data_IF_527985407348
#
_entry.id   IF_527985407348
#
_cell.length_a   1.000
_cell.length_b   1.000
_cell.length_c   1.000
_cell.angle_alpha   90.00
_cell.angle_beta   90.00
_cell.angle_gamma   90.00
#
_symmetry.space_group_name_H-M   'P 1'
#
loop_
_entity.id
_entity.type
_entity.pdbx_description
1 polymer ?
#
# COMPACT_ATOMS: atom_id res chain seq x y z
N UNK A 1 -2.04 -10.78 -10.34
CA UNK A 1 -0.90 -9.32 -10.13
C UNK A 1 0.20 -9.74 -10.46
N UNK A 2 1.20 -8.05 -11.02
CA UNK A 2 2.50 -8.01 -11.39
C UNK A 2 2.87 -6.98 -10.93
N UNK A 3 4.28 -7.41 -10.15
CA UNK A 3 5.40 -6.67 -10.19
C UNK A 3 6.16 -5.90 -11.55
N UNK A 4 6.05 -5.17 -11.11
CA UNK A 4 6.71 -3.68 -12.09
C UNK A 4 8.02 -2.85 -11.47
N UNK A 5 9.20 -3.61 -11.46
CA UNK A 5 10.21 -3.15 -10.73
C UNK A 5 10.87 -1.50 -11.25
N UNK A 6 9.77 -1.18 -12.39
CA UNK A 6 10.17 0.53 -13.21
C UNK A 6 9.02 0.66 -13.86
N UNK A 7 7.78 1.77 -13.34
CA UNK A 7 6.43 2.28 -14.29
C UNK A 7 7.02 3.75 -14.57
N UNK A 8 7.13 3.50 -16.19
CA UNK A 8 7.15 5.26 -16.18
C UNK A 8 5.28 6.10 -15.17
N UNK A 9 5.90 7.38 -15.20
CA UNK A 9 4.84 8.53 -15.14
C UNK A 9 3.89 8.60 -16.08
N UNK A 10 4.25 8.39 -17.46
CA UNK A 10 3.33 8.64 -18.54
C UNK A 10 3.00 7.71 -18.23
N UNK A 11 2.33 6.07 -17.76
CA UNK A 11 1.62 5.20 -17.56
C UNK A 11 0.52 5.93 -16.09
N UNK A 12 0.70 6.85 -15.85
CA UNK A 12 -0.16 7.44 -14.51
C UNK A 12 -0.48 8.53 -14.79
N UNK A 13 -0.64 9.34 -16.13
CA UNK A 13 -0.97 10.36 -16.09
C UNK A 13 -2.25 10.71 -16.66
N UNK A 14 -3.08 9.70 -17.10
CA UNK A 14 -4.81 9.78 -17.34
C UNK A 14 -5.01 8.41 -16.11
N UNK A 15 -4.58 8.33 -15.06
CA UNK A 15 -5.10 7.75 -13.77
C UNK A 15 -5.75 8.70 -12.54
N UNK A 16 -6.13 8.02 -11.91
CA UNK A 16 -7.19 8.37 -10.93
C UNK A 16 -6.51 8.63 -9.92
N UNK A 17 -5.72 9.14 -8.86
CA UNK A 17 -5.14 8.97 -7.52
C UNK A 17 -5.84 9.02 -6.68
N UNK A 18 -5.72 7.97 -6.22
CA UNK A 18 -7.39 7.72 -5.17
C UNK A 18 -6.90 7.89 -3.57
N UNK A 19 -5.27 7.48 -3.52
CA UNK A 19 -4.66 7.40 -1.64
C UNK A 19 -3.09 8.00 -1.98
N UNK A 20 -2.72 9.11 -1.18
CA UNK A 20 -1.25 8.88 -1.03
C UNK A 20 -0.93 9.04 0.27
N UNK A 21 0.72 9.06 0.26
CA UNK A 21 1.42 9.36 1.27
C UNK A 21 2.93 9.68 0.97
N UNK A 22 3.57 9.90 1.90
CA UNK A 22 5.02 11.07 1.53
C UNK A 22 5.69 9.56 0.43
N UNK A 23 5.34 8.44 0.58
CA UNK A 23 6.19 7.68 -0.34
C UNK A 23 5.31 6.66 -1.12
N UNK A 24 4.14 6.77 -0.78
CA UNK A 24 3.48 5.55 -1.30
C UNK A 24 2.12 6.25 -2.06
N UNK A 25 1.53 5.50 -3.33
CA UNK A 25 0.16 6.45 -4.02
C UNK A 25 -0.54 5.28 -4.80
N UNK A 26 -1.94 5.13 -4.41
CA UNK A 26 -2.52 4.36 -4.99
C UNK A 26 -3.15 4.92 -6.05
N UNK A 27 -3.46 4.34 -7.40
CA UNK A 27 -3.66 4.80 -8.96
C UNK A 27 -4.77 4.15 -9.35
N UNK A 28 -6.19 4.50 -9.55
CA UNK A 28 -6.73 3.36 -9.76
C UNK A 28 -6.66 3.59 -11.50
N UNK A 29 -6.12 2.81 -12.50
CA UNK A 29 -6.29 2.70 -14.17
C UNK A 29 -7.81 2.12 -14.61
N UNK A 30 -7.19 1.37 -15.77
CA UNK A 30 -8.38 1.07 -16.48
C UNK A 30 -9.13 -0.14 -15.93
N UNK A 31 -9.97 -0.86 -16.13
CA UNK A 31 -10.44 -2.09 -16.14
C UNK A 31 -10.84 -2.78 -14.72
N UNK A 32 -10.56 -1.95 -13.52
CA UNK A 32 -11.02 -2.30 -12.18
C UNK A 32 -9.54 -2.86 -12.04
N UNK A 33 -8.40 -2.55 -12.51
CA UNK A 33 -7.01 -2.82 -12.43
C UNK A 33 -6.10 -1.06 -11.51
N UNK A 34 -5.68 -1.12 -10.12
CA UNK A 34 -5.41 -0.50 -9.48
C UNK A 34 -3.26 -1.02 -9.54
N UNK A 35 -2.80 0.36 -8.92
CA UNK A 35 -1.10 0.20 -8.82
C UNK A 35 -1.00 1.29 -7.73
N UNK A 36 -0.53 -0.04 -7.18
CA UNK A 36 0.42 0.47 -5.85
C UNK A 36 2.03 1.47 -6.24
N UNK A 37 2.36 2.51 -6.25
CA UNK A 37 3.28 2.93 -6.76
C UNK A 37 4.13 3.60 -5.20
N UNK A 38 5.20 2.74 -4.98
CA UNK A 38 6.02 3.55 -4.69
C UNK A 38 7.28 4.64 -5.17
N UNK A 39 6.78 5.83 -4.90
CA UNK A 39 7.66 6.74 -4.66
C UNK A 39 8.40 7.95 -3.96
N UNK A 40 9.48 7.55 -3.58
CA UNK A 40 10.70 7.94 -2.86
C UNK A 40 11.29 8.86 -3.62
N UNK A 41 12.30 9.83 -2.97
CA UNK A 41 12.57 11.08 -4.30
C UNK A 41 13.92 10.14 -4.26
N UNK A 42 14.48 10.78 -5.95
CA UNK A 42 15.77 9.95 -6.09
C UNK A 42 15.84 8.38 -6.11
N UNK A 43 14.80 7.54 -6.25
CA UNK A 43 14.43 6.36 -6.67
C UNK A 43 13.76 5.77 -7.51
N UNK A 44 13.69 5.25 -8.64
CA UNK A 44 13.18 4.83 -9.93
C UNK A 44 11.84 4.26 -9.00
N UNK A 45 10.36 5.13 -9.94
CA UNK A 45 9.15 4.51 -9.44
C UNK A 45 8.83 3.01 -9.37
N UNK A 46 8.28 2.78 -8.41
CA UNK A 46 8.07 0.96 -8.53
C UNK A 46 6.93 0.83 -8.42
N UNK A 47 5.96 -0.21 -8.84
CA UNK A 47 4.88 -0.32 -8.45
C UNK A 47 4.05 -1.82 -8.39
N UNK A 48 3.66 -2.06 -7.84
CA UNK A 48 2.53 -3.48 -7.88
C UNK A 48 0.96 -2.90 -8.68
N UNK A 49 1.00 -4.01 -9.64
CA UNK A 49 -0.40 -3.76 -10.00
C UNK A 49 -1.40 -4.82 -10.07
N UNK A 50 -2.23 -4.90 -9.61
CA UNK A 50 -3.76 -5.70 -8.75
C UNK A 50 -4.88 -5.18 -9.43
N UNK A 51 -5.68 -6.62 -9.40
CA UNK A 51 -7.27 -6.53 -9.48
C UNK A 51 -8.20 -5.25 -8.99
N UNK A 52 -9.00 -5.18 -8.56
CA UNK A 52 -9.74 -5.06 -7.50
C UNK A 52 -10.21 -5.90 -6.82
N UNK A 53 -10.46 -6.97 -6.70
CA UNK A 53 -10.59 -8.06 -5.81
C UNK A 53 -9.31 -8.48 -5.19
N UNK A 54 -7.88 -8.26 -5.23
CA UNK A 54 -6.73 -8.34 -5.32
C UNK A 54 -6.31 -7.23 -4.34
N UNK A 55 -6.62 -5.75 -4.54
CA UNK A 55 -6.53 -4.62 -4.06
C UNK A 55 -7.72 -5.01 -2.53
N UNK A 56 -8.40 -5.36 -2.47
CA UNK A 56 -9.25 -5.79 -0.93
C UNK A 56 -8.93 -6.99 -0.52
N UNK A 57 -8.19 -7.91 -0.79
CA UNK A 57 -7.12 -9.19 -0.03
C UNK A 57 -6.09 -8.57 0.14
N UNK A 58 -5.70 -7.93 -0.13
CA UNK A 58 -4.41 -6.93 0.49
C UNK A 58 -4.77 -6.50 1.54
N UNK A 59 -6.10 -5.31 1.42
CA UNK A 59 -6.31 -4.41 2.18
C UNK A 59 -6.46 -5.33 3.82
N UNK A 60 -7.49 -6.66 3.42
CA UNK A 60 -7.74 -7.21 4.85
C UNK A 60 -6.68 -7.92 5.15
N UNK A 61 -5.64 -8.74 4.43
CA UNK A 61 -4.40 -8.95 5.01
C UNK A 61 -3.73 -7.45 5.90
N UNK A 62 -3.43 -6.48 5.39
CA UNK A 62 -2.66 -5.07 5.80
C UNK A 62 -3.47 -4.89 7.19
N UNK A 63 -4.66 -5.05 7.12
CA UNK A 63 -5.75 -4.47 8.33
C UNK A 63 -5.79 -5.74 9.50
N UNK A 64 -5.46 -6.53 9.13
CA UNK A 64 -5.73 -7.99 10.21
C UNK A 64 -3.76 -8.57 11.15
N UNK A 65 -3.01 -7.70 9.94
CA UNK A 65 -1.65 -7.75 10.20
C UNK A 65 -1.20 -6.39 11.61
N UNK A 66 -2.26 -5.05 11.37
CA UNK A 66 -2.02 -3.86 11.99
C UNK A 66 -3.01 -3.84 13.44
N UNK A 67 -4.39 -4.95 13.58
CA UNK A 67 -4.59 -5.03 14.55
C UNK A 67 -3.90 -6.19 15.14
N UNK A 68 -2.90 -6.96 15.20
CA UNK A 68 -1.95 -7.87 15.41
C UNK A 68 -1.21 -7.01 16.31
N UNK A 69 -0.47 -6.44 15.54
CA UNK A 69 0.85 -5.07 16.02
C UNK A 69 0.43 -4.19 17.18
N UNK A 70 -1.28 -3.83 16.88
CA UNK A 70 -1.46 -2.89 17.79
C UNK A 70 -1.83 -3.77 19.31
N UNK A 71 -2.48 -4.52 19.37
CA UNK A 71 -2.64 -5.53 20.11
C UNK A 71 -1.26 -5.88 21.11
N UNK A 72 -0.24 -6.18 20.43
CA UNK A 72 0.98 -6.71 20.96
C UNK A 72 1.32 -5.68 21.57
N UNK A 73 1.60 -4.66 20.96
CA UNK A 73 2.11 -3.03 21.60
C UNK A 73 1.30 -2.81 22.94
N UNK A 74 -0.04 -2.79 22.79
CA UNK A 74 -0.87 -2.83 24.06
C UNK A 74 -0.70 -3.52 25.01
N UNK A 75 -0.31 -5.09 24.77
CA UNK A 75 -0.23 -5.97 25.74
C UNK A 75 1.51 -5.36 26.22
N UNK A 76 2.54 -5.11 25.86
CA UNK A 76 3.58 -5.21 26.13
C UNK A 76 3.52 -3.37 27.17
N UNK A 77 2.90 -2.92 26.95
CA UNK A 77 2.78 -1.49 27.24
C UNK A 77 1.98 -1.32 28.91
N UNK A 78 1.01 -2.61 28.55
CA UNK A 78 0.35 -2.66 29.91
C UNK A 78 1.61 -3.80 31.00
N UNK A 79 1.97 -4.31 30.27
CA UNK A 79 3.09 -5.28 31.06
C UNK A 79 3.91 -4.04 31.71
N UNK A 80 4.41 -3.53 30.93
CA UNK A 80 5.75 -2.44 31.25
C UNK A 80 5.02 -1.18 32.42
N UNK A 81 3.65 -0.88 32.36
CA UNK A 81 3.06 -0.38 33.44
C UNK A 81 2.33 -1.05 34.70
N UNK A 82 2.83 -2.65 34.55
CA UNK A 82 2.58 -2.54 35.99
C UNK A 82 3.84 -3.08 37.34
N UNK A 83 3.72 -2.14 38.45
CA UNK A 83 4.78 -2.15 39.11
C UNK A 83 5.67 -3.24 39.67
#
# INVERSE_FOLDING_TARGET
MQLLTTIDRATLEHSTLLAESNEFAIYQLENDTYSLVHRHAGVEWQAITLSGDGLFRVMELVARAGRALYRDLAGDLSRARKP
#
